data_IF_251080999808
#
_entry.id   IF_251080999808
#
_cell.length_a   1.000
_cell.length_b   1.000
_cell.length_c   1.000
_cell.angle_alpha   90.00
_cell.angle_beta   90.00
_cell.angle_gamma   90.00
#
_symmetry.space_group_name_H-M   'P 1'
#
loop_
_entity.id
_entity.type
_entity.pdbx_description
1 polymer ?
#
# COMPACT_ATOMS: atom_id res chain seq x y z
N UNK A 1 -61.61 -10.00 18.91
CA UNK A 1 -60.93 -11.42 17.82
C UNK A 1 -59.70 -12.01 18.32
N UNK A 2 -60.01 -13.18 18.29
CA UNK A 2 -58.37 -14.03 18.26
C UNK A 2 -57.67 -13.67 17.52
N UNK A 3 -56.25 -13.17 18.57
CA UNK A 3 -55.27 -13.30 18.01
C UNK A 3 -54.59 -14.13 16.88
N UNK A 4 -53.78 -13.97 15.81
CA UNK A 4 -53.38 -14.88 14.58
C UNK A 4 -52.04 -15.59 15.10
N UNK A 5 -51.14 -16.68 14.71
CA UNK A 5 -49.88 -17.16 15.14
C UNK A 5 -49.13 -16.11 14.09
N UNK A 6 -47.87 -16.15 14.39
CA UNK A 6 -46.73 -15.13 13.52
C UNK A 6 -46.37 -16.02 13.30
N UNK A 7 -46.41 -17.96 13.06
CA UNK A 7 -45.95 -18.43 12.48
C UNK A 7 -46.59 -19.49 11.18
N UNK A 8 -48.06 -19.67 12.08
CA UNK A 8 -48.69 -20.75 11.79
C UNK A 8 -50.51 -19.96 11.08
N UNK A 9 -50.44 -18.72 11.13
CA UNK A 9 -51.28 -17.86 11.08
C UNK A 9 -52.58 -18.44 11.28
N UNK A 10 -53.15 -19.28 12.42
CA UNK A 10 -54.20 -20.00 13.02
C UNK A 10 -54.35 -19.13 13.96
N UNK A 11 -55.62 -19.00 14.38
CA UNK A 11 -55.96 -18.21 15.71
C UNK A 11 -55.26 -19.15 17.03
N UNK A 12 -55.07 -18.03 17.89
CA UNK A 12 -54.40 -18.39 19.24
C UNK A 12 -55.20 -18.07 20.13
N UNK A 13 -55.44 -19.40 21.41
CA UNK A 13 -56.53 -19.45 22.38
C UNK A 13 -55.66 -19.33 23.27
N UNK A 14 -56.56 -18.04 24.30
CA UNK A 14 -55.73 -17.38 25.32
C UNK A 14 -54.70 -19.09 26.13
N UNK A 15 -55.17 -19.92 26.28
CA UNK A 15 -54.48 -20.84 27.05
C UNK A 15 -53.11 -21.07 26.43
N UNK A 16 -53.06 -21.19 24.98
CA UNK A 16 -51.89 -21.52 24.41
C UNK A 16 -51.13 -20.16 23.79
N UNK A 17 -51.61 -18.84 24.15
CA UNK A 17 -50.85 -17.75 24.04
C UNK A 17 -49.72 -17.42 24.61
N UNK A 18 -48.84 -17.23 24.07
CA UNK A 18 -47.57 -16.45 24.14
C UNK A 18 -47.14 -15.03 23.17
N UNK A 19 -47.26 -14.36 23.79
CA UNK A 19 -47.01 -13.00 23.37
C UNK A 19 -45.71 -12.67 23.20
N UNK A 20 -45.05 -12.54 22.01
CA UNK A 20 -43.49 -11.89 22.00
C UNK A 20 -43.16 -11.55 20.76
N UNK A 21 -42.48 -10.50 20.30
CA UNK A 21 -41.77 -10.28 19.50
C UNK A 21 -43.10 -8.75 18.38
N UNK A 22 -44.04 -8.33 19.42
CA UNK A 22 -45.22 -7.79 18.61
C UNK A 22 -46.40 -8.40 18.11
N UNK A 23 -46.09 -10.15 18.58
CA UNK A 23 -46.89 -10.79 17.98
C UNK A 23 -47.78 -12.09 18.64
N UNK A 24 -48.59 -12.70 18.74
CA UNK A 24 -48.86 -14.30 18.91
C UNK A 24 -48.35 -15.23 18.15
N UNK A 25 -47.93 -16.26 18.96
CA UNK A 25 -47.85 -17.42 19.16
C UNK A 25 -48.40 -18.47 19.88
N UNK A 26 -48.66 -19.87 19.35
CA UNK A 26 -48.96 -21.00 19.76
C UNK A 26 -47.68 -21.44 20.47
N UNK A 27 -47.59 -21.80 21.51
CA UNK A 27 -46.75 -22.67 22.82
C UNK A 27 -45.79 -23.69 21.67
N UNK A 28 -46.55 -24.10 21.14
CA UNK A 28 -45.78 -25.08 20.21
C UNK A 28 -44.97 -25.11 18.66
N UNK A 29 -45.61 -23.35 18.34
CA UNK A 29 -45.01 -22.60 17.31
C UNK A 29 -44.09 -21.55 17.38
N UNK A 30 -43.88 -21.48 18.59
CA UNK A 30 -42.86 -20.43 19.16
C UNK A 30 -41.63 -21.48 19.11
N UNK A 31 -40.58 -21.45 17.56
CA UNK A 31 -39.52 -22.73 17.76
C UNK A 31 -38.14 -21.48 17.01
N UNK A 32 -36.48 -21.67 17.20
CA UNK A 32 -36.13 -20.71 16.47
C UNK A 32 -36.23 -21.43 14.69
N UNK A 33 -35.70 -20.49 14.70
CA UNK A 33 -36.08 -20.25 12.61
C UNK A 33 -34.82 -21.55 11.71
N UNK A 34 -33.70 -21.30 12.92
CA UNK A 34 -32.54 -22.17 12.17
C UNK A 34 -32.24 -23.62 12.58
N UNK A 35 -32.60 -24.09 14.01
CA UNK A 35 -32.86 -25.75 14.69
C UNK A 35 -34.22 -25.69 15.15
N UNK A 36 -35.53 -25.37 14.64
CA UNK A 36 -36.91 -25.75 15.06
C UNK A 36 -37.20 -25.93 16.83
N UNK A 37 -36.04 -26.09 17.51
CA UNK A 37 -36.23 -26.29 18.80
C UNK A 37 -37.18 -24.88 19.41
N UNK A 38 -38.38 -25.78 19.90
CA UNK A 38 -39.05 -24.94 21.06
C UNK A 38 -38.55 -24.17 21.87
N UNK A 39 -38.71 -22.66 21.57
CA UNK A 39 -38.10 -22.15 22.34
C UNK A 39 -39.17 -21.10 23.47
N UNK A 40 -38.72 -20.86 24.83
CA UNK A 40 -39.63 -20.09 25.92
C UNK A 40 -39.41 -18.91 26.14
N UNK A 41 -39.84 -18.25 26.57
CA UNK A 41 -40.48 -16.80 27.04
C UNK A 41 -39.08 -16.68 27.71
N UNK A 42 -38.31 -17.29 28.35
CA UNK A 42 -36.88 -17.08 29.05
C UNK A 42 -35.65 -17.28 28.34
N UNK A 43 -35.56 -18.31 27.49
CA UNK A 43 -34.76 -18.67 26.33
C UNK A 43 -34.90 -18.49 24.59
N UNK A 44 -35.44 -17.26 24.27
CA UNK A 44 -35.30 -16.54 23.23
C UNK A 44 -34.63 -15.61 23.13
N UNK A 45 -33.82 -15.31 22.12
CA UNK A 45 -33.75 -14.36 21.73
C UNK A 45 -33.65 -13.17 20.22
N UNK A 46 -34.86 -12.39 20.12
CA UNK A 46 -35.27 -11.71 18.81
C UNK A 46 -34.79 -11.02 18.00
N UNK A 47 -34.56 -11.27 17.06
CA UNK A 47 -33.82 -10.51 15.91
C UNK A 47 -34.76 -10.41 14.61
N UNK A 48 -34.91 -9.49 14.07
CA UNK A 48 -35.97 -9.37 12.88
C UNK A 48 -37.80 -9.29 13.27
N UNK A 49 -38.28 -9.41 14.30
CA UNK A 49 -39.40 -9.87 14.94
C UNK A 49 -39.09 -11.20 14.69
N UNK A 50 -38.58 -12.23 14.54
CA UNK A 50 -38.20 -13.71 14.69
C UNK A 50 -37.51 -14.30 15.93
N UNK A 51 -38.12 -15.32 16.31
CA UNK A 51 -37.10 -15.77 17.46
C UNK A 51 -36.41 -17.08 16.98
N UNK A 52 -35.42 -16.70 17.87
CA UNK A 52 -34.02 -17.48 17.88
C UNK A 52 -33.51 -18.15 19.02
N UNK A 53 -32.76 -18.95 19.10
CA UNK A 53 -32.49 -19.45 20.13
C UNK A 53 -30.81 -19.45 20.51
N UNK A 54 -30.29 -19.14 21.74
CA UNK A 54 -29.29 -18.84 22.65
C UNK A 54 -27.63 -18.66 21.16
N UNK A 55 -27.64 -19.86 20.30
CA UNK A 55 -26.86 -20.47 19.44
C UNK A 55 -27.00 -19.85 18.53
N UNK A 56 -27.72 -20.16 17.72
CA UNK A 56 -27.93 -19.49 16.44
C UNK A 56 -28.75 -18.44 16.40
N UNK A 57 -28.45 -16.92 17.68
CA UNK A 57 -29.05 -15.45 17.53
C UNK A 57 -27.72 -14.85 16.67
N UNK A 58 -27.83 -14.20 15.05
CA UNK A 58 -26.61 -13.16 14.98
C UNK A 58 -26.52 -12.12 15.61
N UNK A 59 -25.20 -12.34 16.20
CA UNK A 59 -24.38 -11.00 16.95
C UNK A 59 -24.14 -10.76 16.12
N UNK A 60 -24.37 -9.47 15.79
CA UNK A 60 -24.11 -8.00 15.41
C UNK A 60 -22.65 -7.57 15.84
N UNK A 61 -21.73 -8.79 14.81
CA UNK A 61 -20.00 -7.94 15.09
C UNK A 61 -20.36 -6.84 14.73
N UNK A 62 -19.75 -5.25 15.28
CA UNK A 62 -19.84 -3.92 15.01
C UNK A 62 -18.18 -4.37 14.15
N UNK A 63 -18.42 -4.43 13.01
CA UNK A 63 -17.17 -4.04 11.92
C UNK A 63 -17.00 -2.62 11.76
N UNK A 64 -15.66 -2.20 12.46
CA UNK A 64 -15.36 -0.52 12.07
C UNK A 64 -15.05 -0.32 10.38
N UNK A 65 -16.40 0.66 9.99
CA UNK A 65 -16.47 0.71 8.50
C UNK A 65 -15.01 1.53 8.18
N UNK A 66 -14.63 0.32 7.83
CA UNK A 66 -12.82 0.94 7.30
C UNK A 66 -13.00 1.72 5.96
N UNK A 67 -14.11 2.01 5.46
CA UNK A 67 -13.82 2.92 4.23
C UNK A 67 -14.33 4.10 4.16
N UNK A 68 -14.62 4.96 5.46
CA UNK A 68 -14.55 6.33 5.09
C UNK A 68 -14.25 7.02 4.08
N UNK A 69 -14.89 7.98 3.29
CA UNK A 69 -14.43 8.53 1.82
C UNK A 69 -13.04 8.99 2.47
N UNK A 70 -12.44 9.48 3.35
CA UNK A 70 -11.38 10.45 3.64
C UNK A 70 -9.85 8.79 3.73
N UNK A 71 -10.53 7.66 4.03
CA UNK A 71 -9.75 6.83 4.01
C UNK A 71 -9.20 6.09 2.52
N UNK A 72 -10.30 5.83 1.90
CA UNK A 72 -10.34 6.13 0.27
C UNK A 72 -9.76 6.68 -0.14
N UNK A 73 -9.09 8.14 0.30
CA UNK A 73 -8.21 9.19 -0.41
C UNK A 73 -7.02 8.89 0.08
N UNK A 74 -6.67 8.48 1.00
CA UNK A 74 -5.18 8.31 1.62
C UNK A 74 -4.70 7.10 1.33
N UNK A 75 -5.43 5.88 0.88
CA UNK A 75 -4.72 4.59 0.44
C UNK A 75 -4.96 5.15 -1.50
N UNK A 76 -5.59 5.45 -2.23
CA UNK A 76 -5.36 5.99 -3.39
C UNK A 76 -4.20 7.03 -3.50
N UNK A 77 -3.84 7.73 -2.88
CA UNK A 77 -2.89 8.82 -2.33
C UNK A 77 -1.67 8.42 -2.46
N UNK A 78 -1.87 7.06 -1.34
CA UNK A 78 -0.46 6.70 -1.21
C UNK A 78 0.10 5.69 -2.34
N UNK A 79 -0.96 4.90 -2.83
CA UNK A 79 -0.76 4.18 -4.02
C UNK A 79 -0.20 4.95 -5.37
N UNK A 80 -0.58 6.30 -5.48
CA UNK A 80 -0.32 7.13 -6.42
C UNK A 80 1.14 7.06 -5.84
N UNK A 81 1.47 7.43 -4.49
CA UNK A 81 3.60 7.62 -4.45
C UNK A 81 4.40 6.85 -3.94
N UNK A 82 3.27 5.87 -4.07
CA UNK A 82 4.65 4.48 -4.40
C UNK A 82 5.40 3.76 -5.77
N UNK A 83 6.66 4.06 -5.79
CA UNK A 83 7.84 3.82 -6.70
C UNK A 83 7.52 2.46 -7.25
N UNK A 84 7.04 1.86 -6.92
CA UNK A 84 6.65 0.14 -7.27
C UNK A 84 5.68 0.36 -8.45
N UNK A 85 4.91 0.71 -8.30
CA UNK A 85 3.70 0.84 -9.32
C UNK A 85 3.98 2.02 -10.57
N UNK A 86 4.92 2.57 -10.14
CA UNK A 86 5.54 3.78 -11.37
C UNK A 86 7.03 2.52 -11.79
N UNK A 87 7.14 1.93 -11.54
CA UNK A 87 8.25 0.60 -11.58
C UNK A 87 7.97 -0.24 -12.42
N UNK A 88 6.92 -1.01 -12.04
CA UNK A 88 5.85 -1.47 -12.58
C UNK A 88 5.17 -1.45 -13.86
N UNK A 89 4.98 0.30 -14.28
CA UNK A 89 4.25 0.50 -15.14
C UNK A 89 5.53 0.46 -16.33
N UNK A 90 6.51 1.13 -15.80
CA UNK A 90 7.73 0.84 -16.21
C UNK A 90 7.85 0.08 -17.22
N UNK A 91 8.40 -1.36 -15.71
CA UNK A 91 8.52 -2.63 -16.81
C UNK A 91 7.37 -2.93 -17.74
N UNK A 92 6.42 -2.79 -17.36
CA UNK A 92 5.10 -3.10 -18.43
C UNK A 92 5.45 -2.39 -20.17
N UNK A 93 5.74 -1.22 -19.81
CA UNK A 93 6.02 -0.51 -21.33
C UNK A 93 7.56 -0.77 -21.91
N UNK A 94 8.43 -1.23 -20.96
CA UNK A 94 9.69 -1.54 -21.45
C UNK A 94 9.34 -3.21 -22.52
N UNK A 95 8.05 -3.72 -22.71
CA UNK A 95 8.40 -4.46 -23.20
C UNK A 95 7.12 -4.63 -24.60
N UNK A 96 6.24 -3.52 -24.48
CA UNK A 96 5.53 -2.61 -25.33
C UNK A 96 6.14 -1.97 -26.28
N UNK A 97 6.41 -1.92 -27.63
CA UNK A 97 7.44 -1.73 -28.51
C UNK A 97 7.24 -0.28 -28.60
N UNK A 98 7.43 1.07 -28.04
CA UNK A 98 7.84 2.30 -28.31
C UNK A 98 7.68 2.54 -30.00
N UNK A 99 6.22 2.84 -30.31
CA UNK A 99 5.27 2.81 -31.07
C UNK A 99 5.54 4.64 -31.26
N UNK A 100 6.77 4.57 -31.82
CA UNK A 100 7.03 6.18 -32.62
C UNK A 100 5.29 6.77 -32.47
N UNK A 101 4.84 7.52 -31.75
CA UNK A 101 3.73 8.42 -31.94
C UNK A 101 3.40 8.86 -32.87
N UNK A 102 3.33 8.37 -34.07
CA UNK A 102 3.39 8.77 -34.98
C UNK A 102 3.09 10.22 -35.80
N UNK A 103 1.82 10.59 -34.44
CA UNK A 103 1.04 12.25 -35.06
C UNK A 103 0.71 12.56 -33.86
N UNK A 104 1.73 13.28 -33.32
CA UNK A 104 1.48 14.93 -32.88
C UNK A 104 1.53 15.45 -33.55
N UNK A 105 0.51 16.79 -33.24
CA UNK A 105 0.20 17.66 -34.11
C UNK A 105 1.08 18.82 -34.46
N UNK A 106 2.71 18.54 -33.61
CA UNK A 106 3.61 19.36 -33.59
C UNK A 106 4.58 18.84 -34.81
N UNK A 107 4.74 17.89 -34.58
CA UNK A 107 5.56 16.72 -35.48
C UNK A 107 5.23 16.80 -37.43
N UNK A 108 4.17 16.99 -37.23
CA UNK A 108 3.22 17.36 -39.20
C UNK A 108 3.51 18.55 -39.29
N UNK A 109 3.82 19.93 -38.37
CA UNK A 109 4.19 21.26 -39.13
C UNK A 109 5.82 21.10 -39.57
N UNK A 110 6.29 20.39 -38.40
CA UNK A 110 8.11 20.42 -38.81
C UNK A 110 8.58 19.33 -39.75
N UNK A 111 7.59 18.35 -40.02
CA UNK A 111 7.79 17.80 -41.27
C UNK A 111 7.24 18.93 -42.65
N UNK A 112 5.89 19.06 -42.43
CA UNK A 112 5.68 20.08 -43.83
C UNK A 112 6.58 21.42 -44.23
N UNK A 113 7.31 21.66 -43.11
CA UNK A 113 8.53 22.82 -43.29
C UNK A 113 9.71 21.94 -43.76
N UNK A 114 10.22 21.16 -43.33
CA UNK A 114 10.87 20.22 -44.07
C UNK A 114 10.95 20.00 -45.66
N UNK A 115 9.85 19.34 -45.72
CA UNK A 115 9.41 18.97 -47.65
C UNK A 115 9.50 20.16 -48.11
N UNK A 116 8.88 21.36 -47.75
CA UNK A 116 9.26 22.84 -48.23
C UNK A 116 10.40 23.07 -48.84
N UNK A 117 10.71 22.88 -47.78
CA UNK A 117 12.55 23.12 -48.03
C UNK A 117 13.43 22.67 -48.99
N UNK A 118 13.17 21.49 -48.88
CA UNK A 118 13.55 20.33 -49.99
C UNK A 118 13.09 20.53 -51.34
N UNK A 119 11.60 21.14 -51.68
CA UNK A 119 11.60 21.04 -53.10
C UNK A 119 12.41 22.42 -53.69
N UNK A 120 12.69 23.60 -52.60
CA UNK A 120 13.43 24.67 -53.13
C UNK A 120 15.22 24.34 -53.37
N UNK A 121 15.53 23.67 -52.73
CA UNK A 121 16.75 23.02 -53.07
C UNK A 121 17.69 22.25 -54.29
N UNK A 122 16.45 21.57 -55.31
CA UNK A 122 16.45 21.13 -56.39
C UNK A 122 16.22 22.24 -57.54
N UNK A 123 17.07 22.67 -58.36
CA UNK A 123 17.14 23.89 -59.25
C UNK A 123 18.11 23.89 -60.12
N UNK A 124 18.86 23.03 -60.61
CA UNK A 124 20.09 22.81 -61.20
C UNK A 124 20.94 24.12 -61.14
N UNK A 125 22.40 23.68 -60.61
CA UNK A 125 23.62 24.45 -59.86
C UNK A 125 24.01 24.64 -61.56
N UNK A 126 24.52 26.91 -61.61
CA UNK A 126 25.84 26.54 -62.76
C UNK A 126 27.06 27.10 -61.74
N UNK A 127 28.12 26.24 -61.97
CA UNK A 127 29.65 27.33 -61.39
C UNK A 127 29.98 27.34 -59.78
N UNK A 128 31.34 26.48 -59.73
CA UNK A 128 31.56 26.61 -58.54
C UNK A 128 32.71 28.05 -57.98
N UNK A 129 32.94 29.22 -58.36
CA UNK A 129 33.16 30.56 -58.11
C UNK A 129 32.89 31.42 -57.10
N UNK A 130 31.41 31.63 -56.85
CA UNK A 130 30.92 33.14 -55.99
C UNK A 130 30.35 32.62 -54.61
N UNK A 131 30.15 31.85 -54.38
CA UNK A 131 29.84 31.89 -52.29
C UNK A 131 30.64 31.64 -51.20
N UNK A 132 32.05 31.56 -51.57
CA UNK A 132 33.10 31.62 -50.18
C UNK A 132 32.94 33.13 -49.97
N UNK A 133 32.46 34.37 -49.95
CA UNK A 133 33.23 35.25 -49.49
C UNK A 133 31.39 36.30 -49.11
N UNK A 134 30.84 35.88 -48.40
CA UNK A 134 29.57 36.64 -47.67
C UNK A 134 29.49 36.45 -46.17
N UNK A 135 30.10 34.84 -45.21
CA UNK A 135 30.08 35.43 -44.02
C UNK A 135 31.30 34.53 -43.54
N UNK A 136 32.70 35.68 -43.82
CA UNK A 136 33.83 35.53 -43.13
C UNK A 136 34.20 36.74 -42.60
N UNK A 137 33.20 37.48 -41.84
CA UNK A 137 33.63 39.01 -41.27
C UNK A 137 33.21 38.93 -39.67
N UNK A 138 33.72 37.98 -39.05
CA UNK A 138 34.17 38.75 -37.68
C UNK A 138 34.69 37.41 -36.80
N UNK A 139 36.26 37.71 -36.49
CA UNK A 139 36.54 37.56 -35.00
C UNK A 139 36.82 35.83 -34.45
N UNK A 140 37.93 35.74 -34.92
CA UNK A 140 38.93 34.98 -34.19
C UNK A 140 38.63 34.21 -32.86
N UNK A 141 39.45 32.86 -32.31
CA UNK A 141 39.02 32.37 -31.35
C UNK A 141 39.69 32.66 -30.43
N UNK A 142 39.03 32.65 -29.58
CA UNK A 142 39.55 32.30 -27.84
C UNK A 142 39.63 30.99 -27.68
N UNK A 143 41.18 30.69 -27.27
CA UNK A 143 41.51 29.96 -26.56
C UNK A 143 40.94 29.75 -25.07
N UNK A 144 40.60 28.82 -24.24
CA UNK A 144 40.31 27.96 -23.49
C UNK A 144 39.09 27.04 -23.20
N UNK A 145 39.56 26.02 -23.09
CA UNK A 145 38.70 24.53 -22.41
C UNK A 145 37.66 25.52 -20.94
N UNK A 146 36.64 26.08 -21.32
CA UNK A 146 35.72 25.66 -20.22
C UNK A 146 35.31 24.43 -20.53
N UNK A 147 36.19 23.19 -19.92
CA UNK A 147 35.46 21.92 -19.04
C UNK A 147 33.45 21.71 -19.00
N UNK A 148 32.90 21.95 -19.41
CA UNK A 148 31.77 21.68 -18.76
C UNK A 148 31.38 20.25 -17.87
N UNK A 149 31.88 20.77 -17.03
CA UNK A 149 32.29 20.42 -15.86
C UNK A 149 30.48 19.82 -15.34
N UNK A 150 29.83 18.86 -15.84
CA UNK A 150 28.90 18.58 -15.17
C UNK A 150 28.88 18.57 -13.58
N UNK A 151 28.39 19.42 -12.91
CA UNK A 151 28.30 18.90 -11.39
C UNK A 151 27.28 17.99 -11.26
N UNK A 152 28.34 16.51 -10.94
CA UNK A 152 26.71 15.21 -10.85
C UNK A 152 25.30 15.81 -9.77
N UNK A 153 24.33 16.36 -10.50
CA UNK A 153 23.64 16.74 -8.73
C UNK A 153 23.93 14.93 -8.11
N UNK A 154 23.95 15.41 -6.45
CA UNK A 154 24.70 14.75 -5.89
C UNK A 154 23.73 13.22 -5.98
N UNK A 155 23.84 12.46 -6.46
CA UNK A 155 23.54 10.84 -6.40
C UNK A 155 22.66 11.36 -4.76
N UNK A 156 21.75 11.03 -4.72
CA UNK A 156 21.45 11.01 -2.86
C UNK A 156 22.49 9.84 -2.34
N UNK A 157 23.14 10.47 -1.72
CA UNK A 157 24.24 9.71 -0.67
C UNK A 157 23.30 8.55 -0.17
N UNK A 158 23.74 7.40 -0.63
CA UNK A 158 23.15 6.21 0.16
C UNK A 158 24.01 6.35 1.40
N UNK A 159 23.23 6.79 2.29
CA UNK A 159 23.46 7.19 3.90
C UNK A 159 24.38 5.79 4.35
N UNK A 160 25.60 5.72 3.77
CA UNK A 160 26.64 5.05 4.55
C UNK A 160 26.25 5.33 6.35
N UNK A 161 25.49 4.57 6.61
CA UNK A 161 24.64 4.39 8.19
C UNK A 161 26.20 5.15 8.68
N UNK A 162 26.10 5.89 9.25
CA UNK A 162 27.44 6.83 10.81
C UNK A 162 27.83 5.35 11.27
N UNK A 163 28.87 5.05 11.22
CA UNK A 163 28.95 3.73 12.04
C UNK A 163 28.52 4.35 13.21
N UNK A 164 27.56 3.70 13.95
CA UNK A 164 26.79 4.62 15.25
C UNK A 164 27.94 4.84 16.53
N UNK A 165 28.45 6.11 17.23
CA UNK A 165 28.94 5.90 17.95
C UNK A 165 28.96 4.90 18.57
N UNK A 166 29.89 4.12 19.30
CA UNK A 166 30.34 3.26 20.08
C UNK A 166 29.55 2.86 21.22
N UNK A 167 28.39 2.68 21.24
CA UNK A 167 27.15 2.74 22.40
C UNK A 167 28.27 1.58 23.46
N UNK A 168 29.07 2.49 24.20
CA UNK A 168 29.85 1.90 25.35
C UNK A 168 28.92 0.41 26.32
N UNK A 169 28.87 -0.56 26.27
CA UNK A 169 28.66 -1.55 27.38
C UNK A 169 27.62 -2.16 27.42
N UNK A 170 26.42 -1.67 27.09
CA UNK A 170 25.10 -2.17 26.91
C UNK A 170 24.88 -3.25 26.65
N UNK A 171 24.59 -4.44 27.30
CA UNK A 171 24.05 -5.83 26.66
C UNK A 171 22.77 -5.76 27.19
N UNK A 172 21.95 -6.92 25.97
CA UNK A 172 20.93 -7.03 26.32
C UNK A 172 20.80 -8.28 26.51
N UNK A 173 19.63 -9.02 26.85
CA UNK A 173 19.37 -10.67 26.76
C UNK A 173 17.70 -10.12 26.33
N UNK A 174 17.51 -11.79 25.00
CA UNK A 174 16.27 -12.03 24.66
C UNK A 174 15.24 -12.44 25.31
N UNK A 175 14.23 -12.39 25.99
CA UNK A 175 13.63 -13.02 26.49
C UNK A 175 12.59 -13.80 25.76
N UNK A 176 12.36 -13.68 24.68
CA UNK A 176 11.78 -14.25 23.63
C UNK A 176 12.23 -14.95 22.33
N UNK A 177 11.78 -16.06 21.58
CA UNK A 177 12.15 -16.16 20.05
C UNK A 177 11.63 -15.11 19.02
N UNK A 178 12.81 -14.40 18.21
CA UNK A 178 12.34 -13.67 17.53
C UNK A 178 12.40 -14.11 15.70
N UNK A 179 11.95 -14.18 15.14
CA UNK A 179 11.86 -14.59 13.84
C UNK A 179 12.21 -13.13 12.79
N UNK A 180 12.93 -12.15 12.06
CA UNK A 180 13.43 -11.20 11.33
C UNK A 180 12.22 -11.33 9.84
N UNK A 181 11.57 -10.52 10.08
CA UNK A 181 10.49 -10.51 8.79
C UNK A 181 11.33 -9.84 7.73
N UNK A 182 11.86 -8.95 7.34
CA UNK A 182 12.96 -8.67 6.25
C UNK A 182 14.36 -8.34 6.49
N UNK A 183 15.19 -8.21 5.77
CA UNK A 183 16.51 -8.36 5.25
C UNK A 183 17.31 -6.98 6.75
N UNK A 184 16.37 -6.54 6.58
CA UNK A 184 17.59 -5.18 8.04
C UNK A 184 16.83 -5.82 9.12
N UNK A 185 16.42 -7.11 9.41
CA UNK A 185 15.29 -7.51 10.62
C UNK A 185 16.67 -8.30 11.56
N UNK A 186 16.80 -8.38 12.78
CA UNK A 186 17.96 -9.65 13.24
C UNK A 186 17.02 -10.87 13.83
N UNK A 187 17.25 -12.32 13.28
CA UNK A 187 16.52 -12.92 14.49
C UNK A 187 17.31 -13.42 15.31
N UNK A 188 16.76 -14.38 16.73
CA UNK A 188 17.27 -14.62 17.65
C UNK A 188 16.36 -15.41 18.82
N UNK A 189 17.09 -15.92 19.55
CA UNK A 189 16.34 -17.34 20.48
C UNK A 189 16.35 -16.61 22.06
N UNK A 190 15.07 -16.90 22.83
CA UNK A 190 15.09 -16.59 24.11
C UNK A 190 16.66 -16.96 24.63
N UNK A 191 17.08 -16.17 25.08
CA UNK A 191 18.34 -16.41 25.40
C UNK A 191 19.78 -15.63 25.20
N UNK A 192 19.43 -15.33 23.71
CA UNK A 192 20.65 -14.58 23.01
C UNK A 192 20.92 -13.44 24.18
N UNK A 193 21.91 -13.12 23.46
CA UNK A 193 22.91 -11.67 24.44
C UNK A 193 23.10 -11.46 23.17
N UNK A 194 22.86 -9.87 23.13
CA UNK A 194 22.52 -8.59 22.48
C UNK A 194 23.63 -7.12 22.71
N UNK A 195 24.73 -7.01 21.62
CA UNK A 195 25.67 -5.74 22.19
C UNK A 195 25.63 -4.93 20.93
N UNK A 196 26.19 -4.48 21.22
CA UNK A 196 26.21 -2.60 20.30
C UNK A 196 24.76 -2.00 20.12
N UNK A 197 24.40 -2.08 21.36
CA UNK A 197 22.61 -1.95 21.10
C UNK A 197 22.78 -0.38 20.70
N UNK A 198 21.78 0.20 19.97
CA UNK A 198 21.33 1.70 20.22
C UNK A 198 19.79 2.00 20.10
N UNK A 199 19.17 2.28 20.38
CA UNK A 199 17.67 2.80 21.14
C UNK A 199 17.80 3.44 19.46
N UNK A 200 16.82 3.42 18.52
CA UNK A 200 16.63 4.14 17.74
C UNK A 200 15.16 4.96 18.24
N UNK A 201 13.99 4.02 18.85
CA UNK A 201 13.24 4.53 19.24
C UNK A 201 12.05 3.87 20.22
N UNK A 202 11.03 4.18 21.46
CA UNK A 202 10.53 2.93 21.95
C UNK A 202 10.01 1.36 21.61
N UNK A 203 9.97 1.55 20.52
CA UNK A 203 9.13 -0.04 19.75
C UNK A 203 10.68 -0.45 19.44
N UNK A 204 11.60 0.12 18.54
CA UNK A 204 12.86 -0.57 17.80
C UNK A 204 14.04 0.14 18.72
N UNK A 205 14.88 -1.34 18.53
CA UNK A 205 16.59 -1.18 19.07
C UNK A 205 17.33 -1.94 17.75
N UNK A 206 18.32 -1.25 17.49
CA UNK A 206 19.50 -1.55 16.56
C UNK A 206 20.70 -2.22 17.09
N UNK A 207 20.73 -3.57 17.14
CA UNK A 207 21.49 -4.21 18.04
C UNK A 207 22.30 -5.75 17.22
N UNK A 208 23.80 -6.58 17.68
CA UNK A 208 23.92 -7.47 16.78
C UNK A 208 24.09 -8.74 17.80
N UNK A 209 23.29 -9.55 17.55
CA UNK A 209 23.42 -10.97 17.98
C UNK A 209 25.22 -11.41 17.78
N UNK A 210 25.14 -11.91 19.43
CA UNK A 210 26.23 -12.66 19.80
C UNK A 210 26.58 -14.01 19.32
N UNK A 211 25.50 -14.71 19.37
CA UNK A 211 25.61 -15.97 18.94
C UNK A 211 25.60 -16.46 17.12
N UNK A 212 24.83 -15.38 16.59
CA UNK A 212 24.90 -15.03 14.66
C UNK A 212 25.93 -14.60 14.20
N UNK A 213 26.54 -13.43 14.90
CA UNK A 213 26.92 -11.97 14.56
C UNK A 213 25.99 -11.28 13.68
N UNK A 214 25.08 -11.57 13.15
CA UNK A 214 24.08 -10.64 12.64
C UNK A 214 23.49 -9.48 13.56
N UNK A 215 23.75 -8.38 12.51
CA UNK A 215 23.22 -7.13 13.20
C UNK A 215 21.93 -6.58 12.00
N UNK A 216 20.97 -5.69 13.04
CA UNK A 216 19.90 -5.18 12.86
C UNK A 216 19.11 -4.70 13.02
N UNK A 217 17.65 -4.33 13.19
CA UNK A 217 16.37 -4.01 13.85
C UNK A 217 15.84 -5.09 14.39
N UNK A 218 15.51 -4.71 15.77
CA UNK A 218 14.99 -6.04 16.76
C UNK A 218 13.98 -5.04 17.56
N UNK A 219 12.71 -6.21 17.85
CA UNK A 219 11.67 -5.11 19.12
C UNK A 219 12.70 -4.88 20.40
N UNK A 220 12.15 -3.49 20.93
CA UNK A 220 13.00 -3.10 22.00
C UNK A 220 11.83 -4.55 23.14
N UNK A 221 10.40 -4.31 23.15
CA UNK A 221 10.12 -5.19 23.94
C UNK A 221 10.66 -6.59 24.37
N UNK A 222 11.30 -7.65 23.09
CA UNK A 222 11.38 -8.82 23.43
C UNK A 222 12.94 -8.79 24.05
N UNK A 223 13.51 -7.86 24.89
CA UNK A 223 15.08 -7.94 25.03
C UNK A 223 15.14 -7.35 26.30
N UNK A 224 15.63 -7.49 26.96
CA UNK A 224 15.75 -7.03 28.06
C UNK A 224 17.43 -6.44 29.20
N UNK A 225 17.52 -5.26 29.83
CA UNK A 225 18.64 -4.88 29.89
C UNK A 225 19.25 -5.81 30.42
N UNK A 226 21.09 -6.30 30.80
CA UNK A 226 21.45 -7.12 31.87
C UNK A 226 22.68 -6.83 32.53
#
# INVERSE_FOLDING_TARGET
MNPLCGRCNRVVYPTEKVNCLDKYWHKGCFSCETCKMTLNMKNYKGFEKRPYCNAHYPKTQFTCVADTPENRRLKEQSKMQSQVLYKEEFEKNKGKGFSVVADTPEMQRIKKTQDNISNVINLPSPSLSDCWLVFSAAYQPPAASQNYHYEPAAEPVRQAAAAPPPSAGKRYRAVYDYSAADEDEVSFVDGDVIVDVQQIDEGWMYGRVERTGQQGMLPANYVEAI
#
